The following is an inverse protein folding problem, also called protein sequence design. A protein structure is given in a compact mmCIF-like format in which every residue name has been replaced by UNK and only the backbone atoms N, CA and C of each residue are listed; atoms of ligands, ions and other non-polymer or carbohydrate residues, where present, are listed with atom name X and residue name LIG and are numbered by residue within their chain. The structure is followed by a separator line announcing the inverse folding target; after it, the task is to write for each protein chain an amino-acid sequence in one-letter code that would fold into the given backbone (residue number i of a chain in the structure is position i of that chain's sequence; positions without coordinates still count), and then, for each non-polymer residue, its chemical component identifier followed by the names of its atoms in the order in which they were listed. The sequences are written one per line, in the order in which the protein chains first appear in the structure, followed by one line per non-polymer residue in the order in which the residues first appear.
data_IF_420887902570
#
_entry.id   IF_420887902570
#
_cell.length_a   1.000
_cell.length_b   1.000
_cell.length_c   1.000
_cell.angle_alpha   90.00
_cell.angle_beta   90.00
_cell.angle_gamma   90.00
#
_symmetry.space_group_name_H-M   'P 1'
#
loop_
_entity.id
_entity.type
_entity.pdbx_description
1 polymer ?
#
# COMPACT_ATOMS: atom_id res chain seq x y z
N UNK A 1 -2.64 14.52 37.85
CA UNK A 1 -1.72 14.11 36.56
C UNK A 1 -2.16 12.77 36.38
N UNK A 2 -3.04 12.27 35.72
CA UNK A 2 -3.15 10.36 34.85
C UNK A 2 -1.73 10.70 33.55
N UNK A 3 -0.56 10.31 33.72
CA UNK A 3 -0.22 10.15 31.82
C UNK A 3 -1.23 9.03 31.78
N UNK A 4 -1.58 9.41 30.26
CA UNK A 4 -2.59 8.71 29.53
C UNK A 4 -1.09 7.58 29.34
N UNK A 5 -1.45 5.97 29.18
CA UNK A 5 -1.01 5.25 28.87
C UNK A 5 -0.46 5.47 27.67
N UNK A 6 0.56 5.23 26.77
CA UNK A 6 0.41 5.06 25.21
C UNK A 6 -0.18 3.99 24.65
N UNK A 7 -1.32 4.10 24.20
CA UNK A 7 -2.39 3.99 23.40
C UNK A 7 -1.69 2.23 22.68
N UNK A 8 -1.82 1.33 23.31
CA UNK A 8 -1.42 0.05 22.37
C UNK A 8 -2.13 -0.01 21.03
N UNK A 9 -1.20 0.33 20.07
CA UNK A 9 -1.91 0.02 18.71
C UNK A 9 -1.31 -1.23 18.14
N UNK A 10 -2.49 -2.53 17.69
CA UNK A 10 -2.38 -3.68 17.40
C UNK A 10 -2.37 -3.36 15.51
N UNK A 11 -1.74 -4.11 14.77
CA UNK A 11 -2.01 -4.84 13.48
C UNK A 11 -2.31 -5.85 13.49
N UNK A 12 -3.52 -6.49 12.90
CA UNK A 12 -3.40 -7.75 12.31
C UNK A 12 -2.77 -8.06 10.88
N UNK A 13 -2.01 -9.15 11.00
CA UNK A 13 -1.56 -9.45 10.16
C UNK A 13 -2.27 -10.81 9.75
N UNK A 14 -2.72 -10.43 8.01
CA UNK A 14 -3.09 -11.75 7.01
C UNK A 14 -2.50 -11.81 5.92
N UNK A 15 -1.99 -13.07 6.39
CA UNK A 15 -0.72 -13.90 5.36
C UNK A 15 -2.04 -14.74 4.63
N UNK A 16 -2.14 -14.30 3.12
CA UNK A 16 -2.83 -14.70 2.31
C UNK A 16 -2.21 -15.86 1.34
N UNK A 17 -1.05 -15.94 1.03
CA UNK A 17 -0.21 -16.61 0.78
C UNK A 17 -0.45 -16.28 -0.83
N UNK A 18 -0.69 -17.05 -2.07
CA UNK A 18 -1.32 -16.50 -3.05
C UNK A 18 -3.02 -16.91 -3.16
N UNK A 19 -3.24 -15.63 -4.02
CA UNK A 19 -4.83 -15.28 -4.14
C UNK A 19 -4.91 -14.34 -5.35
N UNK A 20 -5.81 -14.40 -6.36
CA UNK A 20 -5.80 -13.70 -7.48
C UNK A 20 -6.40 -12.31 -6.84
N UNK A 21 -5.59 -11.42 -7.71
CA UNK A 21 -5.94 -9.91 -7.34
C UNK A 21 -7.36 -9.56 -6.99
N UNK A 22 -8.22 -9.67 -8.08
CA UNK A 22 -9.40 -9.20 -7.57
C UNK A 22 -10.15 -9.66 -6.46
N UNK A 23 -10.06 -10.67 -5.91
CA UNK A 23 -10.14 -11.31 -4.30
C UNK A 23 -9.91 -10.21 -2.80
N UNK A 24 -8.38 -10.25 -3.41
CA UNK A 24 -7.66 -9.42 -2.41
C UNK A 24 -8.17 -7.56 -2.80
N UNK A 25 -8.18 -7.20 -3.54
CA UNK A 25 -8.69 -5.79 -3.93
C UNK A 25 -10.10 -6.11 -3.79
N UNK A 26 -11.42 -6.73 -3.86
CA UNK A 26 -12.25 -6.83 -3.37
C UNK A 26 -12.38 -6.84 -1.24
N UNK A 27 -11.40 -7.53 -1.07
CA UNK A 27 -10.88 -7.92 0.58
C UNK A 27 -10.65 -6.92 1.13
N UNK A 28 -9.58 -5.82 0.08
CA UNK A 28 -9.12 -4.42 0.40
C UNK A 28 -10.55 -3.44 0.84
N UNK A 29 -11.54 -3.59 0.07
CA UNK A 29 -12.37 -2.42 0.05
C UNK A 29 -13.78 -2.58 1.58
N UNK A 30 -13.74 -4.20 1.56
CA UNK A 30 -14.22 -4.33 2.68
C UNK A 30 -13.26 -3.97 4.26
N UNK A 31 -12.38 -4.54 4.12
CA UNK A 31 -11.69 -3.92 5.38
C UNK A 31 -11.51 -2.79 5.62
N UNK A 32 -11.26 -1.82 4.20
CA UNK A 32 -11.50 -0.49 4.27
C UNK A 32 -12.67 -0.15 5.38
N UNK A 33 -13.82 -0.05 4.83
CA UNK A 33 -14.98 -0.20 5.32
C UNK A 33 -15.07 -0.07 6.74
N UNK A 34 -15.07 -1.42 7.33
CA UNK A 34 -15.02 -2.00 8.65
C UNK A 34 -13.68 -0.86 9.28
N UNK A 35 -12.83 -1.17 8.87
CA UNK A 35 -11.48 -0.12 9.56
C UNK A 35 -12.51 1.60 10.05
N UNK A 36 -12.96 1.81 8.96
CA UNK A 36 -13.48 3.60 9.11
C UNK A 36 -14.82 3.58 9.99
N UNK A 37 -15.68 2.28 10.30
CA UNK A 37 -16.47 2.23 10.80
C UNK A 37 -16.10 1.75 12.28
N UNK A 38 -14.63 2.00 12.61
CA UNK A 38 -14.32 1.33 13.73
C UNK A 38 -14.34 -0.17 14.41
N UNK A 39 -14.93 -1.14 12.97
CA UNK A 39 -15.61 -2.21 13.61
C UNK A 39 -14.24 -3.40 13.59
N UNK A 40 -12.72 -3.08 13.17
CA UNK A 40 -11.69 -4.03 13.62
C UNK A 40 -10.63 -2.76 13.57
N UNK A 41 -9.18 -3.50 14.22
CA UNK A 41 -8.56 -2.91 14.41
C UNK A 41 -7.41 -2.61 13.06
N UNK A 42 -6.28 -1.87 12.85
CA UNK A 42 -5.54 -1.67 11.58
C UNK A 42 -5.21 -2.98 11.33
N UNK A 43 -4.73 -3.52 9.53
CA UNK A 43 -4.65 -4.78 9.43
C UNK A 43 -3.10 -4.54 8.02
N UNK A 44 -2.95 -5.66 7.88
CA UNK A 44 -1.47 -5.15 7.49
C UNK A 44 -1.87 -6.99 6.36
N UNK A 45 -2.21 -6.79 5.12
CA UNK A 45 -2.37 -8.07 3.88
C UNK A 45 -1.17 -8.10 3.67
N UNK A 46 -0.51 -9.80 3.32
CA UNK A 46 0.26 -10.15 2.78
C UNK A 46 -0.08 -10.89 1.79
N UNK A 47 0.95 -11.25 0.59
CA UNK A 47 0.11 -11.67 -0.37
C UNK A 47 1.20 -11.78 -2.26
N UNK A 48 1.09 -13.00 -2.23
CA UNK A 48 1.13 -12.67 -3.76
C UNK A 48 0.20 -13.13 -4.49
N UNK A 49 0.23 -11.96 -5.88
CA UNK A 49 -0.82 -12.78 -7.52
C UNK A 49 -0.44 -13.13 -8.10
N UNK A 50 -1.16 -13.70 -9.20
CA UNK A 50 -0.99 -14.43 -10.78
C UNK A 50 -0.73 -13.03 -11.16
N UNK A 51 0.19 -12.93 -12.50
CA UNK A 51 0.32 -11.83 -13.20
C UNK A 51 -0.76 -10.89 -13.73
N UNK A 52 -0.83 -9.75 -13.05
CA UNK A 52 -1.70 -9.01 -13.15
C UNK A 52 -1.15 -7.08 -13.74
N UNK A 53 -1.72 -6.22 -14.65
CA UNK A 53 -1.80 -4.92 -14.46
C UNK A 53 -2.38 -3.96 -13.61
N UNK A 54 -1.97 -3.11 -12.80
CA UNK A 54 -3.00 -2.56 -11.97
C UNK A 54 -2.59 -1.31 -12.16
N UNK A 55 -3.68 -0.11 -12.96
CA UNK A 55 -3.25 0.95 -13.40
C UNK A 55 -3.65 2.24 -12.43
N UNK A 56 -2.88 2.79 -11.52
CA UNK A 56 -3.07 3.85 -10.73
C UNK A 56 -3.90 5.38 -11.60
N UNK A 57 -4.62 6.06 -10.86
CA UNK A 57 -5.16 6.82 -11.32
C UNK A 57 -4.21 7.96 -12.18
N UNK A 58 -3.03 8.07 -12.03
CA UNK A 58 -1.92 8.96 -12.60
C UNK A 58 -1.91 8.08 -13.89
N UNK A 59 -1.96 6.88 -14.40
CA UNK A 59 -1.38 6.26 -15.15
C UNK A 59 -1.72 6.57 -16.58
N UNK A 60 -0.54 6.08 -17.20
CA UNK A 60 -0.59 6.74 -18.68
C UNK A 60 -0.89 5.59 -19.47
N UNK A 61 -2.01 5.31 -20.33
CA UNK A 61 -1.98 4.15 -20.92
C UNK A 61 -0.88 3.61 -21.81
N UNK A 62 -0.48 4.51 -22.53
CA UNK A 62 0.71 4.56 -23.55
C UNK A 62 1.87 3.92 -22.83
N UNK A 63 2.00 3.55 -21.25
CA UNK A 63 3.13 3.19 -20.48
C UNK A 63 2.60 1.28 -20.61
N UNK A 64 1.51 0.93 -20.84
CA UNK A 64 1.29 -0.46 -21.06
C UNK A 64 1.52 -0.83 -22.66
N UNK A 65 2.59 -1.92 -22.53
CA UNK A 65 3.47 -2.10 -23.39
C UNK A 65 2.12 -2.93 -24.52
N UNK A 66 1.91 -2.77 -25.80
CA UNK A 66 1.76 -2.88 -26.80
C UNK A 66 1.95 -4.54 -26.79
N UNK A 67 3.59 -4.99 -26.85
CA UNK A 67 4.04 -6.33 -27.15
C UNK A 67 3.50 -7.17 -25.63
N UNK A 68 2.59 -6.40 -24.86
CA UNK A 68 2.76 -7.34 -23.43
C UNK A 68 1.75 -8.52 -24.00
N UNK A 69 1.55 -9.72 -22.84
CA UNK A 69 1.17 -10.62 -22.92
C UNK A 69 -0.80 -10.04 -22.72
N UNK A 70 -1.58 -10.44 -23.47
CA UNK A 70 -2.92 -10.04 -24.00
C UNK A 70 -3.80 -10.93 -23.03
N UNK A 71 -3.43 -12.22 -22.24
CA UNK A 71 -4.15 -12.74 -21.83
C UNK A 71 -3.88 -12.20 -20.20
N UNK A 72 -2.78 -11.44 -19.71
CA UNK A 72 -3.05 -10.82 -18.52
C UNK A 72 -3.54 -9.91 -18.01
N UNK A 73 -5.00 -9.59 -16.83
CA UNK A 73 -5.76 -8.55 -16.57
C UNK A 73 -4.75 -7.35 -16.31
N UNK A 74 -5.65 -6.67 -16.97
CA UNK A 74 -5.73 -5.42 -16.39
C UNK A 74 -6.73 -4.06 -15.62
N UNK A 75 -6.61 -4.29 -14.28
CA UNK A 75 -7.37 -3.15 -13.59
C UNK A 75 -6.87 -1.85 -13.39
N UNK A 76 -8.10 -1.11 -13.63
CA UNK A 76 -8.11 0.65 -12.59
C UNK A 76 -7.82 0.86 -11.72
N UNK A 77 -7.32 1.09 -10.45
CA UNK A 77 -7.74 1.20 -9.57
C UNK A 77 -7.09 2.62 -8.84
N UNK A 78 -7.52 2.99 -7.79
CA UNK A 78 -7.73 4.15 -7.39
C UNK A 78 -6.40 4.62 -6.15
N UNK A 79 -5.49 3.51 -6.45
CA UNK A 79 -4.30 4.01 -5.79
C UNK A 79 -3.13 5.30 -6.23
N UNK A 80 -2.65 5.94 -5.92
CA UNK A 80 -1.82 7.18 -6.45
C UNK A 80 -0.68 6.45 -7.96
N UNK A 81 0.01 7.24 -8.33
CA UNK A 81 0.68 6.53 -9.04
C UNK A 81 0.69 6.24 -10.79
N UNK A 82 1.10 5.80 -11.34
CA UNK A 82 0.95 4.62 -12.77
C UNK A 82 0.61 3.33 -12.54
N UNK A 83 1.40 2.60 -13.98
CA UNK A 83 1.52 1.05 -13.86
C UNK A 83 1.97 0.73 -13.26
N UNK A 84 1.38 -0.51 -12.56
CA UNK A 84 2.18 -1.86 -11.81
C UNK A 84 1.96 -2.74 -11.97
N UNK A 85 3.55 -3.67 -12.33
CA UNK A 85 2.88 -5.32 -12.44
C UNK A 85 3.05 -6.18 -11.35
N UNK A 86 2.08 -6.97 -11.02
CA UNK A 86 2.38 -7.99 -9.87
C UNK A 86 2.36 -9.50 -10.48
N UNK A 87 3.15 -10.35 -9.99
CA UNK A 87 3.08 -11.69 -10.28
C UNK A 87 3.87 -12.57 -8.88
N UNK A 88 4.14 -13.95 -9.34
CA UNK A 88 4.77 -14.61 -8.72
C UNK A 88 5.97 -14.15 -8.61
N UNK A 89 6.60 -14.38 -7.00
CA UNK A 89 7.62 -13.72 -6.20
C UNK A 89 7.89 -12.61 -6.09
N UNK A 90 7.17 -11.73 -6.56
CA UNK A 90 6.52 -10.42 -5.63
C UNK A 90 5.75 -10.39 -4.65
N UNK A 91 6.22 -10.07 -3.91
CA UNK A 91 5.21 -9.99 -1.87
C UNK A 91 4.66 -8.57 -1.98
N UNK A 92 3.51 -8.29 -1.79
CA UNK A 92 2.87 -7.12 -1.77
C UNK A 92 2.29 -7.22 -0.27
N UNK A 93 2.26 -6.42 -0.21
CA UNK A 93 1.64 -5.72 1.47
C UNK A 93 0.71 -4.74 1.14
N UNK A 94 -0.49 -4.94 1.72
CA UNK A 94 -1.62 -4.16 1.91
C UNK A 94 -1.74 -3.62 2.92
N UNK A 95 -1.29 -1.86 3.66
CA UNK A 95 -1.51 -2.08 4.99
C UNK A 95 -2.70 -1.30 4.69
N UNK A 96 -3.85 -1.33 6.04
CA UNK A 96 -5.11 -0.58 6.15
C UNK A 96 -5.13 -0.28 7.12
N UNK A 97 -4.47 1.40 7.22
CA UNK A 97 -4.21 1.78 8.53
C UNK A 97 -5.33 3.21 8.97
N UNK A 98 -5.57 3.43 10.30
CA UNK A 98 -5.90 4.36 10.31
C UNK A 98 -4.74 5.33 10.87
N UNK A 99 -4.54 6.88 10.20
CA UNK A 99 -3.30 7.58 10.12
C UNK A 99 -3.61 8.67 11.05
N UNK A 100 -5.04 8.46 11.85
CA UNK A 100 -5.18 9.60 13.09
C UNK A 100 -4.30 8.79 14.41
N UNK A 101 -4.18 7.55 14.31
CA UNK A 101 -3.40 7.12 15.51
C UNK A 101 -1.56 7.08 15.60
N UNK A 102 -1.59 7.64 14.49
CA UNK A 102 -0.01 8.07 13.84
C UNK A 102 0.24 9.23 14.05
N UNK A 103 0.24 9.68 12.55
CA UNK A 103 0.05 10.69 11.99
C UNK A 103 -0.27 11.09 11.10
N UNK A 104 -1.22 11.98 11.03
CA UNK A 104 -2.18 12.50 9.57
C UNK A 104 -1.14 13.10 8.41
N UNK A 105 -0.53 12.26 7.88
CA UNK A 105 0.50 12.76 6.92
C UNK A 105 0.69 11.72 5.61
N UNK A 106 0.27 12.01 4.46
CA UNK A 106 0.56 10.91 3.74
C UNK A 106 2.05 10.87 3.41
N UNK A 107 2.97 11.70 3.23
CA UNK A 107 4.11 11.96 3.19
C UNK A 107 5.24 11.32 4.16
N UNK A 108 4.46 11.49 5.42
CA UNK A 108 4.92 10.32 6.66
C UNK A 108 5.09 9.58 6.32
N UNK A 109 4.15 8.77 6.05
CA UNK A 109 3.30 7.82 5.93
C UNK A 109 4.36 6.50 4.70
N UNK A 110 4.43 7.33 3.47
CA UNK A 110 5.04 6.73 2.48
C UNK A 110 6.80 6.55 3.02
N UNK A 111 7.15 7.62 3.57
CA UNK A 111 8.15 7.43 4.37
C UNK A 111 8.75 6.30 5.01
N UNK A 112 7.67 6.32 5.66
CA UNK A 112 7.94 4.83 7.01
C UNK A 112 7.37 3.75 6.26
N UNK A 113 6.58 3.90 5.13
CA UNK A 113 6.97 2.09 4.26
C UNK A 113 8.35 1.83 3.67
N UNK A 114 8.71 3.06 3.37
CA UNK A 114 10.31 3.10 2.46
C UNK A 114 11.03 2.70 3.78
N UNK A 115 11.00 2.91 5.15
CA UNK A 115 11.80 2.60 5.97
C UNK A 115 12.15 1.33 6.39
N UNK A 116 10.53 0.86 6.49
CA UNK A 116 10.12 -0.59 7.12
C UNK A 116 10.76 -1.10 6.13
N UNK A 117 10.46 -1.12 4.65
CA UNK A 117 10.91 -2.15 3.81
C UNK A 117 12.23 -1.99 3.62
N UNK A 118 13.45 -1.17 3.82
CA UNK A 118 14.89 -0.77 4.17
C UNK A 118 15.39 -1.55 5.62
N UNK A 119 14.44 -1.29 6.43
CA UNK A 119 14.95 -2.33 7.96
C UNK A 119 14.30 -3.99 7.31
N UNK A 120 13.61 -4.21 7.21
CA UNK A 120 13.13 -5.28 6.33
C UNK A 120 14.90 -5.81 5.26
N UNK A 121 14.65 -5.49 4.83
CA UNK A 121 16.00 -5.27 3.91
C UNK A 121 17.48 -5.73 4.13
N UNK A 122 17.60 -4.89 5.59
CA UNK A 122 18.70 -4.97 6.43
C UNK A 122 18.93 -6.36 6.89
N UNK A 123 17.84 -6.50 7.68
CA UNK A 123 17.64 -8.08 8.44
C UNK A 123 18.47 -9.23 7.17
N UNK A 124 18.25 -9.36 6.16
CA UNK A 124 18.65 -10.41 5.03
C UNK A 124 20.23 -9.84 4.34
N UNK A 125 20.52 -8.72 5.05
CA UNK A 125 21.89 -8.35 4.78
C UNK A 125 22.03 -8.05 3.54
N UNK A 126 20.84 -7.16 2.98
CA UNK A 126 20.43 -6.58 1.68
C UNK A 126 20.86 -4.84 2.01
N UNK A 127 21.37 -4.02 1.66
CA UNK A 127 21.97 -3.18 1.75
C UNK A 127 20.73 -2.14 0.98
N UNK A 128 19.76 -1.81 1.11
CA UNK A 128 18.70 -0.85 0.09
C UNK A 128 18.67 1.02 0.42
N UNK A 129 18.62 1.73 -0.39
CA UNK A 129 18.62 3.04 -0.49
C UNK A 129 17.28 3.82 -0.90
N UNK A 130 16.80 4.70 0.01
CA UNK A 130 16.00 5.81 -0.95
C UNK A 130 16.78 6.57 -2.14
N UNK A 131 16.02 7.13 -3.44
CA UNK A 131 16.26 8.19 -4.13
C UNK A 131 15.64 9.25 -3.89
N UNK A 132 16.45 10.64 -3.82
CA UNK A 132 15.62 11.79 -3.70
C UNK A 132 14.82 11.95 -4.63
N UNK A 133 13.87 12.59 -4.50
CA UNK A 133 12.28 13.10 -5.59
C UNK A 133 12.34 11.21 -6.20
N UNK A 134 12.21 10.72 -5.80
CA UNK A 134 11.71 9.33 -6.16
C UNK A 134 10.82 8.66 -5.22
N UNK A 135 9.63 7.87 -5.48
CA UNK A 135 9.14 6.97 -4.10
C UNK A 135 9.60 5.96 -4.66
N UNK A 136 9.84 4.92 -3.46
CA UNK A 136 10.15 3.39 -3.37
C UNK A 136 11.67 3.19 -3.00
N UNK A 137 11.89 2.28 -2.83
CA UNK A 137 13.35 1.40 -2.46
C UNK A 137 14.17 1.05 -3.40
N UNK A 138 15.83 1.30 -3.26
CA UNK A 138 16.61 0.77 -4.37
C UNK A 138 18.05 0.04 -3.50
N UNK A 139 17.91 -1.35 -4.40
CA UNK A 139 19.36 -1.81 -4.32
C UNK A 139 20.23 -1.54 -5.34
N UNK A 140 20.99 -0.75 -5.26
CA UNK A 140 21.77 -0.23 -6.51
C UNK A 140 21.30 0.72 -7.05
N UNK A 141 21.42 0.27 -8.48
CA UNK A 141 20.47 1.20 -10.06
C UNK A 141 19.02 0.47 -9.57
N UNK A 142 18.68 -0.67 -9.28
CA UNK A 142 17.51 -1.57 -9.16
C UNK A 142 16.30 -1.12 -8.09
N UNK A 143 14.86 -0.69 -8.44
CA UNK A 143 13.81 -0.47 -8.20
C UNK A 143 13.05 -1.85 -6.86
N UNK A 144 14.14 -2.01 -5.61
CA UNK A 144 13.30 -3.47 -5.57
C UNK A 144 11.78 -3.23 -4.68
N UNK A 145 11.72 -2.23 -4.23
CA UNK A 145 10.33 -1.79 -3.87
C UNK A 145 9.83 -0.18 -4.25
N UNK A 146 8.07 -0.87 -4.55
CA UNK A 146 6.87 0.63 -4.92
C UNK A 146 6.47 0.69 -4.20
N UNK A 147 5.90 1.87 -3.61
CA UNK A 147 4.87 2.08 -2.65
C UNK A 147 4.12 2.84 -3.84
N UNK A 148 2.05 3.12 -3.29
CA UNK A 148 1.48 3.75 -3.81
C UNK A 148 0.48 3.55 -2.57
N UNK A 149 -0.29 4.84 -2.55
CA UNK A 149 -1.29 4.95 -1.17
C UNK A 149 -2.66 5.20 -2.21
N UNK A 150 -3.64 5.32 -1.58
CA UNK A 150 -5.21 5.73 -1.49
C UNK A 150 -5.34 6.44 0.03
N UNK A 151 -5.52 7.27 -0.23
CA UNK A 151 -5.62 7.81 1.00
C UNK A 151 -7.32 8.27 0.85
N UNK A 152 -8.05 7.60 1.51
CA UNK A 152 -10.03 7.97 1.96
C UNK A 152 -9.73 9.26 2.90
N UNK A 153 -9.46 10.46 2.40
CA UNK A 153 -9.95 11.38 3.97
C UNK A 153 -11.24 11.56 3.80
N UNK A 154 -12.01 11.17 5.35
CA UNK A 154 -13.44 11.01 5.64
C UNK A 154 -12.99 12.46 6.65
N UNK A 155 -13.33 13.59 5.62
CA UNK A 155 -13.76 14.81 5.94
C UNK A 155 -15.35 15.10 6.33
N UNK A 156 -15.80 14.19 7.54
CA UNK A 156 -16.63 15.28 8.25
C UNK A 156 -17.02 16.35 7.97
N UNK A 157 -18.46 16.68 7.58
CA UNK A 157 -19.04 18.26 6.99
C UNK A 157 -18.31 18.92 8.03
N UNK A 158 -17.80 19.55 7.79
CA UNK A 158 -17.53 21.06 8.81
C UNK A 158 -18.85 21.54 9.52
N UNK A 159 -19.37 21.64 10.34
CA UNK A 159 -20.49 22.65 10.95
C UNK A 159 -20.88 24.02 10.46
N UNK A 160 -19.77 24.45 9.49
CA UNK A 160 -19.37 25.73 8.96
C UNK A 160 -19.92 25.75 7.97
N UNK A 161 -20.22 25.01 7.33
CA UNK A 161 -20.91 24.34 6.02
C UNK A 161 -22.50 24.54 5.63
N UNK A 162 -22.82 24.78 6.89
CA UNK A 162 -24.43 24.86 6.54
C UNK A 162 -25.11 26.60 6.56
#
# INVERSE_FOLDING_TARGET
MTTAQPKHLEIQVLDLGHKPYKDVWNLQKEMQLKRMNGNIEDVLILVEHDPVYTLGKNANPDHLLQSRDRSIDVFNIERGGDITFHGPGQLVGYPILDLSNYKKSVSWYMRSLEQLTIDVLNEFKITAKRVEGLTGVWVGDEKIAAQGVSCLLYTSPSPRDG
#
